data_IF_764155412720
#
_entry.id   IF_764155412720
#
_cell.length_a   1.000
_cell.length_b   1.000
_cell.length_c   1.000
_cell.angle_alpha   90.00
_cell.angle_beta   90.00
_cell.angle_gamma   90.00
#
_symmetry.space_group_name_H-M   'P 1'
#
loop_
_entity.id
_entity.type
_entity.pdbx_description
1 polymer ?
#
# COMPACT_ATOMS: atom_id res chain seq x y z
N UNK A 1 0.74 -8.98 -51.64
CA UNK A 1 -0.99 -8.92 -51.53
C UNK A 1 -1.16 -9.69 -50.14
N UNK A 2 -1.61 -9.20 -49.23
CA UNK A 2 -1.74 -9.28 -47.85
C UNK A 2 -2.78 -9.98 -47.44
N UNK A 3 -3.50 -10.82 -47.17
CA UNK A 3 -4.49 -11.34 -47.04
C UNK A 3 -3.71 -12.44 -45.54
N UNK A 4 -4.81 -11.48 -43.76
CA UNK A 4 -5.98 -11.66 -43.24
C UNK A 4 -5.79 -11.18 -42.73
N UNK A 5 -7.19 -10.36 -42.07
CA UNK A 5 -7.44 -9.71 -41.24
C UNK A 5 -7.71 -10.47 -39.76
N UNK A 6 -6.56 -10.21 -38.83
CA UNK A 6 -6.85 -11.54 -37.17
C UNK A 6 -8.15 -11.27 -36.93
N UNK A 7 -8.77 -12.46 -36.64
CA UNK A 7 -10.01 -12.62 -36.33
C UNK A 7 -10.13 -13.03 -34.90
N UNK A 8 -10.85 -12.01 -34.22
CA UNK A 8 -11.24 -12.29 -32.71
C UNK A 8 -12.07 -10.90 -32.06
N UNK A 9 -12.86 -11.31 -31.42
CA UNK A 9 -13.90 -10.25 -31.30
C UNK A 9 -13.78 -8.82 -30.76
N UNK A 10 -12.18 -8.59 -29.97
CA UNK A 10 -11.67 -6.92 -28.97
C UNK A 10 -10.24 -6.46 -30.17
N UNK A 11 -10.09 -7.29 -31.32
CA UNK A 11 -8.62 -6.86 -31.57
C UNK A 11 -9.30 -5.83 -32.79
N UNK A 12 -10.61 -5.81 -33.59
CA UNK A 12 -11.05 -4.69 -34.12
C UNK A 12 -10.63 -3.14 -33.40
N UNK A 13 -11.39 -3.45 -32.02
CA UNK A 13 -11.40 -2.26 -31.63
C UNK A 13 -10.30 -1.29 -31.55
N UNK A 14 -9.24 -2.25 -31.34
CA UNK A 14 -7.92 -1.64 -31.21
C UNK A 14 -7.31 -0.82 -32.35
N UNK A 15 -7.45 -1.50 -33.26
CA UNK A 15 -6.97 -1.34 -34.80
C UNK A 15 -7.21 0.38 -34.56
N UNK A 16 -8.33 0.63 -34.83
CA UNK A 16 -9.11 2.10 -35.23
C UNK A 16 -8.27 3.43 -34.37
N UNK A 17 -7.94 2.97 -33.40
CA UNK A 17 -7.10 4.11 -32.35
C UNK A 17 -5.36 3.93 -32.54
N UNK A 18 -4.66 3.38 -33.48
CA UNK A 18 -3.52 3.11 -33.30
C UNK A 18 -2.61 3.90 -34.44
N UNK A 19 -1.81 4.49 -34.82
CA UNK A 19 -1.46 5.49 -35.00
C UNK A 19 -0.57 4.66 -36.02
N UNK A 20 0.01 3.20 -36.32
CA UNK A 20 0.59 2.09 -36.71
C UNK A 20 -0.73 0.91 -37.07
N UNK A 21 -1.06 0.78 -38.37
CA UNK A 21 -1.88 -0.23 -38.67
C UNK A 21 -1.03 -1.38 -39.08
N UNK A 22 -1.46 -2.71 -38.72
CA UNK A 22 -0.88 -4.18 -38.42
C UNK A 22 -0.05 -4.54 -37.67
N UNK A 23 0.60 -3.37 -36.70
CA UNK A 23 1.78 -3.78 -35.73
C UNK A 23 0.97 -4.07 -33.96
N UNK A 24 1.30 -4.63 -33.83
CA UNK A 24 0.91 -4.92 -32.37
C UNK A 24 1.45 -3.75 -31.27
N UNK A 25 1.61 -4.04 -29.95
CA UNK A 25 1.94 -3.56 -28.49
C UNK A 25 3.48 -3.31 -28.97
N UNK A 26 3.95 -1.76 -29.02
CA UNK A 26 5.57 -1.90 -29.45
C UNK A 26 6.05 -1.63 -27.96
N UNK A 27 6.80 -2.08 -27.52
CA UNK A 27 7.04 -2.18 -25.99
C UNK A 27 9.00 -1.48 -25.74
N UNK A 28 9.07 -0.67 -24.98
CA UNK A 28 10.13 0.25 -24.95
C UNK A 28 10.66 0.29 -23.52
N UNK A 29 11.81 -0.40 -23.43
CA UNK A 29 12.46 -0.46 -22.28
C UNK A 29 13.87 0.90 -22.16
N UNK A 30 13.18 1.38 -20.62
CA UNK A 30 14.21 2.87 -20.88
C UNK A 30 14.15 2.65 -19.10
N UNK A 31 15.38 3.27 -18.71
CA UNK A 31 15.76 3.93 -17.19
C UNK A 31 14.96 5.12 -17.10
N UNK A 32 13.83 5.35 -16.90
CA UNK A 32 13.55 6.68 -16.55
C UNK A 32 12.22 6.60 -15.40
N UNK A 33 12.90 5.49 -14.62
CA UNK A 33 11.92 5.84 -13.36
C UNK A 33 12.76 6.17 -11.61
N UNK A 34 11.63 6.66 -11.04
CA UNK A 34 12.72 7.27 -9.96
C UNK A 34 12.11 6.74 -8.18
N UNK A 35 13.11 6.89 -7.57
CA UNK A 35 11.77 6.23 -6.11
C UNK A 35 12.80 7.31 -5.17
N UNK A 36 12.01 8.12 -4.56
CA UNK A 36 12.27 8.49 -2.86
C UNK A 36 12.19 7.70 -1.88
N UNK A 37 12.35 8.03 -0.82
CA UNK A 37 12.40 7.13 0.49
C UNK A 37 12.42 8.44 1.90
N UNK A 38 11.57 8.41 2.56
CA UNK A 38 12.17 8.86 3.81
C UNK A 38 11.56 7.61 5.03
N UNK A 39 12.49 8.19 5.71
CA UNK A 39 12.25 7.30 7.46
C UNK A 39 12.45 7.95 8.51
N UNK A 40 11.96 7.74 9.01
CA UNK A 40 11.65 7.77 10.91
C UNK A 40 11.87 6.92 11.72
N UNK A 41 12.98 6.45 12.07
CA UNK A 41 12.69 5.63 13.35
C UNK A 41 12.97 6.04 14.66
N UNK A 42 11.91 5.73 15.62
CA UNK A 42 12.55 6.37 17.47
C UNK A 42 12.09 4.99 18.34
N UNK A 43 12.97 5.24 18.76
CA UNK A 43 13.04 3.98 20.02
C UNK A 43 13.24 4.14 21.38
N UNK A 44 12.18 3.77 22.11
CA UNK A 44 12.40 4.12 23.63
C UNK A 44 12.41 3.04 24.03
N UNK A 45 13.47 2.93 25.71
CA UNK A 45 13.55 1.35 26.15
C UNK A 45 13.78 2.47 27.84
N UNK A 46 13.00 1.86 28.67
CA UNK A 46 13.23 2.16 30.30
C UNK A 46 12.79 1.21 30.95
N UNK A 47 13.38 1.24 31.87
CA UNK A 47 14.15 0.12 32.85
C UNK A 47 13.35 1.42 34.22
N UNK A 48 12.41 0.52 34.74
CA UNK A 48 12.15 1.15 36.34
C UNK A 48 12.56 0.70 37.65
N UNK A 49 12.36 0.80 38.69
CA UNK A 49 13.45 0.03 39.69
C UNK A 49 12.71 -1.33 39.78
N UNK A 50 13.53 -2.05 39.93
CA UNK A 50 12.81 -3.25 40.38
C UNK A 50 12.82 -4.04 38.69
N UNK A 51 11.94 -4.60 38.61
CA UNK A 51 11.74 -5.97 37.33
C UNK A 51 11.14 -5.31 35.97
N UNK A 52 10.53 -4.38 36.43
CA UNK A 52 9.50 -3.45 35.41
C UNK A 52 10.32 -2.67 34.16
N UNK A 53 9.62 -3.15 32.65
CA UNK A 53 10.44 -2.38 31.53
C UNK A 53 9.43 -2.23 30.42
N UNK A 54 9.50 -0.92 30.20
CA UNK A 54 8.91 -0.85 28.58
C UNK A 54 10.05 -0.26 27.80
N UNK A 55 9.57 -0.74 26.32
CA UNK A 55 10.29 -0.71 24.89
C UNK A 55 9.06 -0.89 23.88
N UNK A 56 9.18 0.69 23.28
CA UNK A 56 8.72 1.08 22.64
C UNK A 56 9.50 1.28 21.31
N UNK A 57 9.06 1.30 19.82
CA UNK A 57 9.57 1.54 18.81
C UNK A 57 8.29 2.36 17.95
N UNK A 58 8.55 3.32 16.92
CA UNK A 58 7.53 4.00 16.27
C UNK A 58 9.23 3.87 15.05
N UNK A 59 8.18 3.30 13.93
CA UNK A 59 8.55 3.92 12.19
C UNK A 59 7.59 4.13 11.68
N UNK A 60 8.26 5.30 10.56
CA UNK A 60 7.24 5.78 10.06
C UNK A 60 8.17 5.52 8.50
N UNK A 61 7.11 5.26 7.44
CA UNK A 61 8.05 5.53 6.29
C UNK A 61 6.96 6.03 5.13
N UNK A 62 7.50 6.37 4.29
CA UNK A 62 7.18 6.76 3.42
C UNK A 62 7.64 6.76 1.76
N UNK A 63 7.53 5.60 0.71
CA UNK A 63 7.77 5.43 -0.15
C UNK A 63 7.32 5.99 -1.55
N UNK A 64 8.16 6.83 -2.19
CA UNK A 64 7.07 7.52 -3.67
C UNK A 64 7.82 6.87 -4.72
N UNK A 65 7.32 6.66 -5.59
CA UNK A 65 7.60 5.55 -6.82
C UNK A 65 6.99 5.95 -8.25
N UNK A 66 7.19 6.18 -8.97
CA UNK A 66 6.63 6.33 -10.26
C UNK A 66 6.56 4.83 -10.72
N UNK A 67 7.39 3.96 -10.34
CA UNK A 67 7.30 2.41 -10.62
C UNK A 67 7.17 1.07 -10.02
N UNK A 68 6.66 0.50 -9.74
CA UNK A 68 6.33 -0.31 -8.68
C UNK A 68 7.70 -1.47 -8.65
N UNK A 69 8.10 -1.59 -9.80
CA UNK A 69 8.83 -2.71 -10.64
C UNK A 69 9.61 -2.58 -12.00
N UNK A 70 10.79 -3.20 -12.72
CA UNK A 70 11.35 -2.86 -13.47
C UNK A 70 10.74 -2.87 -14.64
N UNK A 71 9.58 -3.07 -15.27
CA UNK A 71 8.83 -3.50 -16.00
C UNK A 71 7.35 -3.05 -16.02
N UNK A 72 7.19 -1.92 -15.05
CA UNK A 72 6.02 -1.49 -15.33
C UNK A 72 5.51 -0.55 -16.22
N UNK A 73 4.32 -0.86 -17.20
CA UNK A 73 4.13 -0.11 -17.85
C UNK A 73 3.33 0.97 -17.38
N UNK A 74 3.05 2.16 -17.82
CA UNK A 74 2.58 3.59 -17.83
C UNK A 74 1.69 3.65 -18.61
N UNK A 75 0.24 4.21 -18.24
CA UNK A 75 -0.65 4.50 -18.59
C UNK A 75 -0.49 5.94 -19.74
N UNK A 76 0.17 6.47 -18.90
CA UNK A 76 0.54 7.39 -20.33
C UNK A 76 2.01 6.96 -20.41
N UNK A 77 2.50 7.04 -21.52
CA UNK A 77 4.05 6.82 -22.13
C UNK A 77 4.69 8.51 -22.05
N UNK A 78 3.89 9.25 -22.29
CA UNK A 78 4.21 11.09 -22.38
C UNK A 78 3.96 11.41 -21.64
N UNK A 79 3.47 10.91 -20.49
CA UNK A 79 3.39 11.79 -18.62
C UNK A 79 3.99 10.13 -17.89
N UNK A 80 4.93 10.09 -17.50
CA UNK A 80 5.38 9.46 -16.34
C UNK A 80 5.11 10.01 -15.24
N UNK A 81 4.91 11.83 -14.99
CA UNK A 81 4.74 12.25 -13.67
C UNK A 81 3.37 11.50 -13.15
N UNK A 82 2.75 11.55 -13.66
CA UNK A 82 1.30 10.93 -13.59
C UNK A 82 1.37 9.53 -12.97
N UNK A 83 2.07 8.88 -13.08
CA UNK A 83 2.72 7.46 -12.42
C UNK A 83 3.17 7.51 -11.29
N UNK A 84 3.50 8.77 -10.72
CA UNK A 84 4.28 8.73 -9.34
C UNK A 84 3.08 8.97 -8.50
N UNK A 85 3.31 7.83 -7.47
CA UNK A 85 2.21 7.53 -6.58
C UNK A 85 3.28 6.81 -4.88
N UNK A 86 2.46 6.54 -4.02
CA UNK A 86 3.17 5.68 -2.87
C UNK A 86 3.81 4.86 -3.67
N UNK A 87 4.43 3.63 -2.80
CA UNK A 87 5.08 2.49 -3.13
C UNK A 87 3.79 1.52 -2.48
N UNK A 88 3.58 0.51 -3.61
CA UNK A 88 2.79 -0.83 -3.09
C UNK A 88 3.44 -1.02 -1.65
N UNK A 89 4.83 -0.94 -1.21
CA UNK A 89 5.12 -1.55 0.03
C UNK A 89 4.94 -0.53 1.11
N UNK A 90 4.52 0.44 1.46
CA UNK A 90 4.55 1.61 1.91
C UNK A 90 3.63 1.05 3.00
N UNK A 91 4.52 0.69 4.17
CA UNK A 91 3.66 0.90 5.04
C UNK A 91 3.80 2.14 6.52
N UNK A 92 3.12 2.93 6.15
CA UNK A 92 3.66 4.15 6.63
C UNK A 92 3.83 4.24 7.76
N UNK A 93 2.75 4.04 9.02
CA UNK A 93 3.18 4.21 10.21
C UNK A 93 3.39 2.77 10.70
N UNK A 94 4.36 2.26 11.70
CA UNK A 94 4.59 0.61 12.17
C UNK A 94 4.82 1.29 13.88
N UNK A 95 4.02 0.90 14.69
CA UNK A 95 3.65 1.08 16.01
C UNK A 95 3.78 -0.42 16.84
N UNK A 96 5.05 -0.42 17.60
CA UNK A 96 5.42 -1.80 18.97
C UNK A 96 5.59 -1.39 20.47
N UNK A 97 5.09 -1.76 21.40
CA UNK A 97 4.99 -1.64 22.40
C UNK A 97 5.50 -2.81 23.29
N UNK A 98 6.77 -3.32 23.80
CA UNK A 98 6.65 -4.31 24.77
C UNK A 98 6.79 -3.86 26.15
N UNK A 99 5.99 -4.54 27.27
CA UNK A 99 6.06 -3.81 28.27
C UNK A 99 5.83 -5.21 29.49
N UNK A 100 6.39 -5.11 30.39
CA UNK A 100 6.86 -5.68 31.81
C UNK A 100 6.46 -5.13 32.93
N UNK A 101 5.36 -4.87 33.78
CA UNK A 101 4.98 -4.45 34.92
C UNK A 101 4.91 -4.95 36.07
N UNK A 102 5.66 -5.05 36.98
CA UNK A 102 5.04 -5.96 38.50
C UNK A 102 4.34 -4.69 38.90
N UNK A 103 3.18 -5.40 39.68
CA UNK A 103 2.07 -4.68 40.27
C UNK A 103 2.79 -4.34 41.37
N UNK A 104 2.85 -3.22 42.79
CA UNK A 104 3.64 -2.53 43.58
C UNK A 104 2.60 -3.53 44.79
N UNK A 105 1.80 -3.71 44.85
CA UNK A 105 1.13 -4.70 45.98
C UNK A 105 1.51 -6.07 46.87
N UNK A 106 1.54 -5.86 47.88
CA UNK A 106 1.81 -7.06 48.44
C UNK A 106 3.17 -7.42 48.50
N UNK A 107 4.10 -6.79 47.86
CA UNK A 107 5.82 -7.35 47.53
C UNK A 107 6.22 -7.26 48.77
N UNK A 108 6.07 -6.57 49.78
CA UNK A 108 6.85 -6.75 51.29
C UNK A 108 6.16 -7.72 52.28
N UNK A 109 4.50 -8.20 51.80
CA UNK A 109 3.95 -9.20 53.21
C UNK A 109 4.24 -10.07 53.79
N UNK A 110 3.95 -10.27 55.08
CA UNK A 110 4.34 -11.34 55.53
C UNK A 110 2.96 -12.18 55.82
N UNK A 111 2.59 -13.48 55.76
CA UNK A 111 1.27 -13.82 56.14
C UNK A 111 0.68 -14.18 54.47
N UNK A 112 -0.75 -15.07 54.83
CA UNK A 112 -1.49 -15.84 53.86
C UNK A 112 -1.59 -15.36 52.96
N UNK A 113 -2.09 -14.01 53.32
CA UNK A 113 -2.57 -12.73 51.87
C UNK A 113 -1.08 -11.93 51.33
N UNK A 114 -0.36 -12.48 52.07
CA UNK A 114 1.37 -11.76 51.22
C UNK A 114 1.33 -13.17 49.87
N UNK A 115 1.36 -13.90 50.42
CA UNK A 115 1.40 -15.34 49.63
C UNK A 115 0.75 -15.52 48.47
N UNK A 116 -0.29 -15.08 48.86
CA UNK A 116 -1.74 -15.60 48.03
C UNK A 116 -1.94 -14.18 46.22
N UNK A 117 -1.80 -12.77 47.04
CA UNK A 117 -1.63 -11.45 46.35
C UNK A 117 -0.48 -10.69 45.98
N UNK A 118 0.71 -11.06 46.75
CA UNK A 118 1.74 -10.95 46.24
C UNK A 118 2.53 -11.33 44.66
N UNK A 119 3.59 -10.68 44.43
CA UNK A 119 4.44 -10.80 43.10
C UNK A 119 3.70 -10.80 41.69
N UNK A 120 2.46 -10.31 41.24
CA UNK A 120 1.89 -10.48 40.09
C UNK A 120 2.52 -9.22 39.44
N UNK A 121 2.73 -10.06 37.85
CA UNK A 121 3.30 -9.08 36.89
C UNK A 121 2.56 -8.95 35.84
N UNK A 122 2.10 -8.40 35.12
CA UNK A 122 1.43 -7.84 33.86
C UNK A 122 2.79 -7.55 32.70
N UNK A 123 2.85 -8.71 31.49
CA UNK A 123 3.32 -8.38 30.63
C UNK A 123 2.31 -8.15 29.13
N UNK A 124 2.99 -7.50 27.68
CA UNK A 124 2.19 -7.49 27.10
C UNK A 124 3.07 -7.24 25.50
N UNK A 125 2.93 -7.42 24.33
CA UNK A 125 3.00 -6.62 23.31
C UNK A 125 1.85 -6.47 22.50
N UNK A 126 1.49 -4.64 22.37
CA UNK A 126 1.00 -4.16 21.14
C UNK A 126 2.08 -3.74 19.54
N UNK A 127 0.99 -4.51 18.71
CA UNK A 127 1.62 -3.83 17.56
C UNK A 127 0.10 -3.43 16.94
N UNK A 128 0.52 -2.63 15.97
CA UNK A 128 -0.46 -1.26 15.96
C UNK A 128 0.65 -0.68 14.14
N UNK A 129 -0.42 -0.62 13.02
CA UNK A 129 0.14 -0.22 11.47
C UNK A 129 -1.12 0.17 11.17
N UNK A 130 -0.53 0.90 10.05
CA UNK A 130 -1.42 1.58 8.91
C UNK A 130 -1.83 0.29 7.72
N UNK A 131 -2.51 0.33 6.99
CA UNK A 131 -2.76 -0.55 6.15
C UNK A 131 -1.95 -0.12 4.49
N UNK A 132 -1.53 -1.13 4.01
CA UNK A 132 -0.98 -0.39 2.63
C UNK A 132 -1.67 0.27 1.43
N UNK A 133 -1.13 0.91 0.90
CA UNK A 133 -1.61 2.02 -0.33
C UNK A 133 -2.27 1.09 -1.32
N UNK A 134 -3.75 1.61 -1.52
CA UNK A 134 -4.53 1.01 -2.46
C UNK A 134 -4.46 1.80 -3.94
N UNK A 135 -4.50 0.89 -4.99
CA UNK A 135 -4.40 1.83 -6.53
C UNK A 135 -5.73 1.16 -6.91
N UNK A 136 -6.96 1.87 -7.18
CA UNK A 136 -8.23 1.35 -7.88
C UNK A 136 -7.81 1.32 -9.54
N UNK A 137 -8.41 0.18 -9.62
CA UNK A 137 -8.18 -0.03 -11.22
C UNK A 137 -9.63 -0.56 -11.65
N UNK A 138 -9.60 -0.22 -12.98
CA UNK A 138 -11.06 -0.29 -13.68
C UNK A 138 -11.13 -1.39 -14.13
N UNK A 139 -12.34 -2.07 -14.17
CA UNK A 139 -12.46 -3.26 -14.70
C UNK A 139 -13.11 -3.49 -16.30
N UNK A 140 -13.24 -2.87 -17.28
CA UNK A 140 -13.68 -2.39 -18.64
C UNK A 140 -12.41 -1.99 -19.28
N UNK A 141 -12.94 -3.07 -20.46
CA UNK A 141 -11.57 -2.88 -22.10
C UNK A 141 -11.67 -1.88 -22.77
N UNK A 142 -11.49 -0.51 -22.13
CA UNK A 142 -11.13 0.57 -22.41
C UNK A 142 -9.56 1.12 -22.75
N UNK A 143 -9.32 1.37 -24.18
CA UNK A 143 -8.01 1.94 -24.33
C UNK A 143 -7.96 3.53 -24.40
N UNK A 144 -7.91 4.31 -23.50
CA UNK A 144 -8.12 5.96 -23.54
C UNK A 144 -6.67 6.36 -24.42
N UNK A 145 -5.46 5.89 -23.72
CA UNK A 145 -4.20 6.13 -24.37
C UNK A 145 -3.97 5.32 -25.43
N UNK A 146 -4.89 4.39 -26.41
CA UNK A 146 -4.39 3.65 -27.21
C UNK A 146 -3.14 3.08 -27.49
N UNK A 147 -2.63 2.85 -26.52
CA UNK A 147 -1.51 2.20 -26.42
C UNK A 147 -1.39 0.24 -26.37
N UNK A 148 -3.12 -0.32 -27.23
CA UNK A 148 -2.71 -1.69 -27.33
C UNK A 148 -3.26 -2.73 -26.26
N UNK A 149 -3.27 -1.94 -25.03
CA UNK A 149 -3.21 -2.94 -23.91
C UNK A 149 -4.90 -2.87 -23.50
N UNK A 150 -5.19 -3.88 -24.00
CA UNK A 150 -6.44 -4.23 -23.39
C UNK A 150 -6.52 -5.06 -22.33
N UNK A 151 -6.05 -6.07 -21.73
CA UNK A 151 -5.31 -6.82 -20.85
C UNK A 151 -5.57 -6.39 -19.43
N UNK A 152 -7.04 -6.30 -18.45
CA UNK A 152 -7.02 -5.82 -17.11
C UNK A 152 -6.04 -6.36 -16.21
N UNK A 153 -5.01 -7.55 -16.36
CA UNK A 153 -3.73 -7.20 -15.73
C UNK A 153 -3.10 -6.88 -16.24
N UNK A 154 -2.92 -6.14 -17.20
CA UNK A 154 -1.72 -5.14 -17.41
C UNK A 154 -1.46 -3.90 -16.30
N UNK A 155 -0.30 -3.38 -15.92
CA UNK A 155 0.25 -2.91 -14.86
C UNK A 155 -0.04 -1.23 -15.44
N UNK A 156 -0.42 -0.95 -16.88
CA UNK A 156 -0.95 -0.14 -17.12
C UNK A 156 -2.37 0.25 -16.89
N UNK A 157 -2.59 -0.05 -15.56
CA UNK A 157 -3.95 -0.39 -14.98
C UNK A 157 -4.76 0.84 -14.91
N UNK A 158 -5.95 0.94 -15.81
CA UNK A 158 -6.69 2.15 -15.86
C UNK A 158 -7.03 2.87 -14.63
N UNK A 159 -7.12 3.90 -14.44
CA UNK A 159 -7.21 4.02 -12.68
C UNK A 159 -8.62 5.15 -13.55
N UNK A 160 -9.41 5.01 -12.31
CA UNK A 160 -10.23 5.81 -12.68
C UNK A 160 -10.19 7.18 -12.61
N UNK A 161 -10.78 8.49 -12.58
CA UNK A 161 -10.28 9.67 -12.36
C UNK A 161 -11.23 10.05 -11.10
N UNK A 162 -10.49 10.55 -10.05
CA UNK A 162 -10.77 10.56 -8.99
C UNK A 162 -11.52 12.41 -9.33
N UNK A 163 -12.71 12.42 -8.59
CA UNK A 163 -12.80 13.42 -9.19
C UNK A 163 -13.93 14.32 -7.65
N UNK A 164 -13.49 13.51 -6.52
CA UNK A 164 -13.83 14.00 -5.46
C UNK A 164 -13.23 12.97 -4.48
N UNK A 165 -12.77 13.38 -2.93
CA UNK A 165 -11.93 12.44 -1.98
C UNK A 165 -12.74 11.68 -1.64
N UNK A 166 -12.59 10.35 -1.97
CA UNK A 166 -12.76 8.69 -1.53
C UNK A 166 -13.03 8.70 -0.07
N UNK A 167 -12.67 9.19 0.45
CA UNK A 167 -13.00 9.03 2.16
C UNK A 167 -13.84 10.12 2.60
N UNK A 168 -14.56 11.40 1.67
CA UNK A 168 -15.76 12.37 2.25
C UNK A 168 -16.51 11.59 1.82
N UNK A 169 -17.40 11.61 3.63
CA UNK A 169 -18.81 10.91 3.43
C UNK A 169 -18.58 9.21 3.37
N UNK A 170 -17.51 8.86 3.47
CA UNK A 170 -18.10 7.15 3.20
C UNK A 170 -18.06 6.50 4.29
N UNK A 171 -19.01 5.32 4.51
CA UNK A 171 -19.89 4.86 5.76
C UNK A 171 -18.75 4.24 6.28
N UNK A 172 -17.25 3.76 5.92
CA UNK A 172 -16.20 3.11 6.31
C UNK A 172 -16.67 1.88 7.07
N UNK A 173 -17.54 1.26 6.73
CA UNK A 173 -17.91 -0.14 6.81
C UNK A 173 -17.07 -1.10 5.93
N UNK A 174 -17.11 -2.55 6.49
CA UNK A 174 -16.07 -3.71 5.92
C UNK A 174 -16.70 -3.85 4.56
N UNK A 175 -18.18 -3.55 3.95
CA UNK A 175 -18.52 -3.87 2.67
C UNK A 175 -18.19 -2.18 1.74
N UNK A 176 -18.12 -1.38 2.34
CA UNK A 176 -18.10 0.16 1.72
C UNK A 176 -16.87 1.07 2.52
N UNK A 177 -15.79 0.44 2.53
CA UNK A 177 -14.78 1.59 3.17
C UNK A 177 -14.51 2.95 2.44
N UNK A 178 -14.57 2.58 1.01
CA UNK A 178 -14.86 3.74 0.25
C UNK A 178 -15.57 4.71 -0.13
N UNK A 179 -16.16 5.55 -0.74
CA UNK A 179 -16.98 6.21 -1.14
C UNK A 179 -16.48 5.89 -2.90
N UNK A 180 -17.40 5.01 -3.44
CA UNK A 180 -17.00 4.61 -4.44
C UNK A 180 -17.58 5.54 -5.89
N UNK A 181 -18.74 6.70 -5.76
CA UNK A 181 -18.66 7.70 -6.83
C UNK A 181 -17.86 8.67 -6.42
N UNK A 182 -16.85 8.98 -6.07
CA UNK A 182 -15.50 9.97 -5.86
C UNK A 182 -14.55 9.50 -6.92
#
# INVERSE_FOLDING_TARGET
GISAPITGGTTQLLNRVRPFLGYDAINVFSSRFDSNYHALQVTMQKHFTGSSLISMNYTYSHGITNAQNDFRTSQNTYDLAAERGESQFDRRQVFNVSYIYELPFYKRQSGLTGHAFGGWEVSGIVHAYTGLPLTVTGGRAIDPAGLGLLDPNTFAGRRPDQVSNPNTGAPHTFTQWFNTAA
#
